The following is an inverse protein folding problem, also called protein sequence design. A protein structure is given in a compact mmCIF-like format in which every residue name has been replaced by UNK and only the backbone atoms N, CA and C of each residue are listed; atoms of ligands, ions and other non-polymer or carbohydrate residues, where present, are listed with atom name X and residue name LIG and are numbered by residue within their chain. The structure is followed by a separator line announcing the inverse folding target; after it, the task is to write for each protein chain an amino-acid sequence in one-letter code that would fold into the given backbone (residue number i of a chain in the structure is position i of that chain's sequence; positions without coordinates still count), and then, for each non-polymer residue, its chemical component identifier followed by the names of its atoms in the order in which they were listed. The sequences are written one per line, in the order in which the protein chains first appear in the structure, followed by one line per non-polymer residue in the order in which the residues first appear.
data_IF_397432857146
#
_entry.id   IF_397432857146
#
_cell.length_a   1.000
_cell.length_b   1.000
_cell.length_c   1.000
_cell.angle_alpha   90.00
_cell.angle_beta   90.00
_cell.angle_gamma   90.00
#
_symmetry.space_group_name_H-M   'P 1'
#
loop_
_entity.id
_entity.type
_entity.pdbx_description
1 polymer ?
#
# COMPACT_ATOMS: atom_id res chain seq x y z
N UNK A 1 34.62 -0.05 16.37
CA UNK A 1 34.09 -0.62 15.43
C UNK A 1 34.90 -0.25 14.25
N UNK A 2 35.32 -1.84 13.66
CA UNK A 2 36.32 -1.87 12.87
C UNK A 2 35.93 -1.97 11.02
N UNK A 3 36.84 -1.15 10.05
CA UNK A 3 36.89 -0.80 8.86
C UNK A 3 36.32 -1.88 8.38
N UNK A 4 36.66 -3.55 9.03
CA UNK A 4 36.22 -4.26 8.19
C UNK A 4 34.77 -4.67 7.95
N UNK A 5 34.39 -4.76 9.46
CA UNK A 5 32.95 -4.73 9.87
C UNK A 5 32.14 -3.76 9.17
N UNK A 6 32.27 -2.18 9.04
CA UNK A 6 31.94 -1.51 8.20
C UNK A 6 31.53 -2.26 6.69
N UNK A 7 32.65 -2.44 6.09
CA UNK A 7 32.53 -2.67 4.89
C UNK A 7 31.75 -3.96 4.26
N UNK A 8 32.05 -4.71 5.60
CA UNK A 8 31.16 -6.18 5.08
C UNK A 8 29.60 -5.80 5.37
N UNK A 9 28.97 -4.47 6.03
CA UNK A 9 27.75 -4.17 6.28
C UNK A 9 27.51 -3.96 5.34
N UNK A 10 28.04 -2.89 4.67
CA UNK A 10 27.91 -1.68 3.41
C UNK A 10 27.82 -2.87 2.28
N UNK A 11 28.42 -4.00 1.89
CA UNK A 11 29.13 -5.17 1.17
C UNK A 11 27.34 -5.89 1.01
N UNK A 12 27.10 -6.30 2.34
CA UNK A 12 26.08 -6.90 2.50
C UNK A 12 24.01 -6.24 2.03
N UNK A 13 24.27 -4.94 2.29
CA UNK A 13 23.22 -4.01 1.85
C UNK A 13 23.22 -3.87 0.80
N UNK A 14 24.38 -3.20 0.06
CA UNK A 14 24.73 -3.42 -1.70
C UNK A 14 24.19 -4.52 -2.56
N UNK A 15 24.45 -6.10 -1.75
CA UNK A 15 24.22 -7.11 -2.78
C UNK A 15 22.90 -7.45 -2.41
N UNK A 16 22.02 -6.87 -1.02
CA UNK A 16 20.52 -7.11 -0.83
C UNK A 16 19.75 -6.04 -1.80
N UNK A 17 20.02 -4.73 -2.01
CA UNK A 17 20.08 -3.69 -2.54
C UNK A 17 19.51 -4.34 -4.14
N UNK A 18 20.77 -4.86 -4.35
CA UNK A 18 21.18 -4.69 -6.07
C UNK A 18 20.64 -6.59 -6.63
N UNK A 19 20.34 -7.73 -5.46
CA UNK A 19 19.65 -8.45 -5.78
C UNK A 19 17.89 -8.50 -5.66
N UNK A 20 17.37 -7.15 -4.70
CA UNK A 20 16.46 -7.12 -4.72
C UNK A 20 15.86 -5.76 -6.33
N UNK A 21 16.73 -5.09 -6.32
CA UNK A 21 15.99 -4.50 -7.82
C UNK A 21 16.60 -5.72 -8.93
N UNK A 22 17.37 -6.60 -9.08
CA UNK A 22 17.30 -7.54 -9.98
C UNK A 22 16.46 -8.07 -10.29
N UNK A 23 15.19 -8.74 -8.84
CA UNK A 23 14.44 -9.52 -8.79
C UNK A 23 13.12 -8.59 -9.28
N UNK A 24 12.82 -7.94 -8.88
CA UNK A 24 11.64 -7.29 -8.76
C UNK A 24 10.95 -5.44 -9.35
N UNK A 25 12.88 -5.31 -10.12
CA UNK A 25 13.23 -3.90 -10.53
C UNK A 25 12.45 -2.74 -9.92
N UNK A 26 11.71 -1.89 -10.43
CA UNK A 26 11.28 -0.72 -10.02
C UNK A 26 9.99 -0.56 -9.34
N UNK A 27 9.09 -2.16 -9.76
CA UNK A 27 7.78 -2.28 -8.64
C UNK A 27 8.43 -3.01 -6.94
N UNK A 28 9.86 -3.45 -6.81
CA UNK A 28 10.13 -3.77 -5.67
C UNK A 28 10.38 -2.60 -4.84
N UNK A 29 10.45 -1.16 -5.14
CA UNK A 29 10.89 0.20 -4.68
C UNK A 29 9.96 0.32 -4.32
N UNK A 30 8.37 0.46 -5.03
CA UNK A 30 7.10 0.85 -4.70
C UNK A 30 6.52 0.03 -3.36
N UNK A 31 7.28 -1.77 -3.41
CA UNK A 31 6.27 -2.12 -2.39
C UNK A 31 7.72 -1.89 -0.74
N UNK A 32 8.74 -1.35 -1.36
CA UNK A 32 8.96 -0.81 -0.04
C UNK A 32 8.40 0.38 0.51
N UNK A 33 8.74 1.64 -0.28
CA UNK A 33 8.20 2.43 -0.03
C UNK A 33 6.92 2.80 0.82
N UNK A 34 5.86 1.50 0.02
CA UNK A 34 4.67 1.40 1.00
C UNK A 34 5.00 0.68 2.45
N UNK A 35 5.87 -0.15 2.66
CA UNK A 35 6.13 -0.56 3.57
C UNK A 35 6.53 0.49 4.91
N UNK A 36 7.24 1.27 4.07
CA UNK A 36 7.71 2.39 4.89
C UNK A 36 7.08 3.12 5.70
N UNK A 37 6.24 3.79 4.33
CA UNK A 37 5.22 4.64 4.40
C UNK A 37 4.29 4.08 6.17
N UNK A 38 3.60 2.74 5.71
CA UNK A 38 2.92 2.03 6.44
C UNK A 38 3.47 1.91 7.86
N UNK A 39 4.71 1.27 8.06
CA UNK A 39 5.74 1.72 9.27
C UNK A 39 5.56 3.08 10.15
N UNK A 40 5.40 3.84 9.22
CA UNK A 40 6.03 5.49 9.83
C UNK A 40 4.63 6.07 10.34
N UNK A 41 3.63 5.38 9.36
CA UNK A 41 1.86 5.75 10.08
C UNK A 41 1.35 4.98 10.87
N UNK A 42 2.25 3.96 11.58
CA UNK A 42 2.04 3.32 12.64
C UNK A 42 2.55 3.47 13.47
N UNK A 43 3.84 3.95 13.67
CA UNK A 43 4.84 4.63 14.48
C UNK A 43 4.31 6.57 15.11
N UNK A 44 3.48 6.67 14.07
CA UNK A 44 3.47 8.56 13.93
C UNK A 44 1.48 8.17 15.10
N UNK A 45 0.96 7.06 14.51
CA UNK A 45 -0.45 7.31 14.93
C UNK A 45 0.13 6.46 16.26
N UNK A 46 0.53 5.83 16.66
CA UNK A 46 0.82 5.08 18.21
C UNK A 46 1.46 6.48 18.88
N UNK A 47 2.70 7.45 18.62
CA UNK A 47 2.73 8.24 19.04
C UNK A 47 1.89 9.23 19.16
N UNK A 48 0.76 9.48 18.12
CA UNK A 48 -0.24 10.57 18.69
C UNK A 48 -1.61 10.21 19.81
N UNK A 49 -1.60 8.80 19.75
CA UNK A 49 -2.36 8.13 20.91
C UNK A 49 -1.80 7.75 22.38
N UNK A 50 -0.23 7.95 21.95
CA UNK A 50 0.54 8.37 23.47
C UNK A 50 0.24 9.98 24.50
N UNK A 51 -0.09 10.51 23.50
CA UNK A 51 0.15 12.03 23.49
C UNK A 51 -1.22 12.42 23.98
N UNK A 52 -2.30 11.89 23.90
CA UNK A 52 -3.73 12.16 24.02
C UNK A 52 -4.26 11.19 25.26
N UNK A 53 -3.12 10.21 26.14
CA UNK A 53 -2.80 9.61 26.95
C UNK A 53 -4.01 8.32 26.64
N UNK A 54 -4.16 8.10 25.45
CA UNK A 54 -5.47 6.75 25.38
C UNK A 54 -4.86 5.80 24.78
N UNK A 55 -3.61 5.57 25.01
CA UNK A 55 -2.87 4.53 24.90
C UNK A 55 -3.48 2.80 25.62
N UNK A 56 -4.39 2.23 24.58
CA UNK A 56 -5.21 1.12 24.59
C UNK A 56 -4.64 0.35 23.79
N UNK A 57 -4.11 -1.28 24.39
CA UNK A 57 -3.80 -2.06 23.63
C UNK A 57 -4.77 -2.84 22.53
N UNK A 58 -5.96 -2.30 23.13
CA UNK A 58 -7.03 -2.71 21.55
C UNK A 58 -6.76 -2.00 20.49
N UNK A 59 -6.41 -0.40 21.35
CA UNK A 59 -6.74 0.44 19.84
C UNK A 59 -5.52 -0.04 18.81
N UNK A 60 -4.57 -0.14 19.37
CA UNK A 60 -3.19 -0.86 18.59
C UNK A 60 -3.19 -2.17 17.90
N UNK A 61 -3.85 -3.35 18.45
CA UNK A 61 -3.79 -4.31 17.95
C UNK A 61 -4.93 -4.21 16.61
N UNK A 62 -5.82 -2.88 16.97
CA UNK A 62 -6.92 -3.14 16.18
C UNK A 62 -6.51 -2.36 14.41
N UNK A 63 -5.21 -1.59 14.74
CA UNK A 63 -4.45 -0.76 13.47
C UNK A 63 -3.49 -2.50 13.21
N UNK A 64 -3.12 -3.24 14.20
CA UNK A 64 -2.31 -3.86 13.65
C UNK A 64 -2.86 -4.93 12.72
N UNK A 65 -4.41 -5.59 12.71
CA UNK A 65 -5.62 -6.30 11.99
C UNK A 65 -5.60 -5.49 10.85
N UNK A 66 -5.79 -4.23 11.18
CA UNK A 66 -5.95 -3.33 9.53
C UNK A 66 -4.63 -3.50 8.57
N UNK A 67 -3.12 -3.18 9.20
CA UNK A 67 -2.89 -3.17 8.65
C UNK A 67 -2.31 -5.08 7.71
N UNK A 68 -2.65 -5.85 8.58
CA UNK A 68 -2.77 -6.94 8.12
C UNK A 68 -3.15 -7.27 7.38
N UNK A 69 -4.85 -6.84 6.86
CA UNK A 69 -5.69 -6.97 6.07
C UNK A 69 -5.04 -6.52 4.55
N UNK A 70 -4.31 -5.07 5.10
CA UNK A 70 -3.63 -4.67 3.60
C UNK A 70 -2.50 -5.55 2.74
N UNK A 71 -2.04 -6.45 3.30
CA UNK A 71 -1.03 -6.98 3.47
C UNK A 71 -1.78 -8.20 2.58
N UNK A 72 -2.68 -9.14 3.28
CA UNK A 72 -3.26 -9.88 2.26
C UNK A 72 -4.10 -9.67 1.08
N UNK A 73 -4.62 -8.44 0.75
CA UNK A 73 -4.50 -8.00 -0.36
C UNK A 73 -3.92 -7.72 -1.10
N UNK A 74 -3.01 -6.73 -0.88
CA UNK A 74 -1.53 -7.08 -1.33
C UNK A 74 -0.99 -8.34 -2.22
N UNK A 75 -0.98 -9.32 -1.25
CA UNK A 75 -0.49 -10.58 -1.25
C UNK A 75 -1.88 -11.09 -2.79
N UNK A 76 -3.05 -11.11 -2.45
CA UNK A 76 -3.85 -11.12 -3.51
C UNK A 76 -3.66 -10.70 -5.04
N UNK A 77 -3.54 -9.00 -4.92
CA UNK A 77 -2.93 -8.89 -6.16
C UNK A 77 -2.22 -9.33 -7.05
N UNK A 78 -0.73 -9.70 -6.04
CA UNK A 78 0.67 -10.36 -6.59
C UNK A 78 0.28 -11.70 -7.48
N UNK A 79 -0.91 -12.48 -6.71
CA UNK A 79 -1.21 -13.41 -7.45
C UNK A 79 -2.03 -13.01 -8.64
N UNK A 80 -3.07 -12.87 -8.26
CA UNK A 80 -3.45 -12.39 -9.71
C UNK A 80 -3.15 -12.21 -10.59
N UNK A 81 -1.91 -10.93 -10.44
CA UNK A 81 -1.08 -10.59 -11.56
C UNK A 81 0.37 -11.55 -11.85
N UNK A 82 0.58 -12.73 -10.92
CA UNK A 82 1.10 -13.96 -11.66
C UNK A 82 0.27 -14.97 -12.58
N UNK A 83 -0.74 -15.12 -11.80
CA UNK A 83 -1.77 -15.82 -12.61
C UNK A 83 -2.50 -15.49 -14.21
N UNK A 84 -2.67 -13.84 -14.46
CA UNK A 84 -2.45 -13.40 -15.75
C UNK A 84 -1.11 -13.63 -16.72
N UNK A 85 -0.35 -13.30 -15.45
CA UNK A 85 1.42 -13.24 -16.84
C UNK A 85 0.94 -14.99 -17.26
N UNK A 86 0.90 -15.98 -16.27
CA UNK A 86 0.64 -17.30 -16.46
C UNK A 86 -0.13 -17.86 -17.25
N UNK A 87 -1.00 -17.42 -17.91
CA UNK A 87 -2.06 -17.28 -19.23
C UNK A 87 -1.91 -16.93 -20.07
N UNK A 88 -1.35 -15.23 -20.24
CA UNK A 88 -0.70 -14.95 -21.38
C UNK A 88 0.63 -15.41 -22.05
N UNK A 89 1.27 -16.06 -21.26
CA UNK A 89 2.41 -16.97 -21.08
C UNK A 89 1.96 -18.47 -22.08
N UNK A 90 1.27 -18.81 -21.29
CA UNK A 90 1.11 -20.27 -22.44
C UNK A 90 -0.15 -19.99 -23.14
N UNK A 91 -0.81 -18.98 -23.42
CA UNK A 91 -1.99 -18.61 -24.87
C UNK A 91 -1.24 -18.23 -25.96
N UNK A 92 -0.55 -18.68 -26.91
CA UNK A 92 -0.03 -18.28 -27.68
C UNK A 92 -1.21 -17.10 -28.51
N UNK A 93 -1.91 -17.46 -28.55
CA UNK A 93 -3.44 -16.73 -29.54
C UNK A 93 -3.58 -15.13 -28.86
N UNK A 94 -2.75 -14.61 -27.82
CA UNK A 94 -3.24 -13.41 -27.23
C UNK A 94 -1.81 -12.53 -27.31
N UNK A 95 -1.54 -11.78 -28.10
CA UNK A 95 -0.38 -11.07 -28.32
C UNK A 95 -0.86 -9.70 -27.93
N UNK A 96 -0.49 -9.52 -27.08
CA UNK A 96 -0.92 -7.88 -26.80
C UNK A 96 0.09 -6.70 -27.39
N UNK A 97 -0.41 -6.01 -27.92
CA UNK A 97 0.81 -4.92 -28.35
C UNK A 97 1.70 -3.73 -27.52
N UNK A 98 1.96 -4.29 -26.12
CA UNK A 98 2.40 -4.12 -25.27
C UNK A 98 2.98 -5.09 -23.88
N UNK A 99 4.34 -5.26 -23.73
CA UNK A 99 4.66 -6.03 -22.68
C UNK A 99 3.91 -5.96 -21.56
N UNK A 100 3.32 -7.42 -21.46
CA UNK A 100 2.53 -7.46 -19.68
C UNK A 100 3.27 -7.62 -18.43
N UNK A 101 3.92 -6.49 -17.78
CA UNK A 101 4.83 -7.17 -16.48
C UNK A 101 4.05 -7.80 -15.47
N UNK A 102 3.24 -6.44 -14.78
CA UNK A 102 2.55 -6.72 -12.87
C UNK A 102 1.80 -5.24 -13.44
N UNK A 103 0.24 -5.39 -13.65
CA UNK A 103 -0.87 -4.47 -13.82
C UNK A 103 -1.58 -3.91 -12.61
N UNK A 104 -2.14 -5.13 -11.84
CA UNK A 104 -2.53 -5.14 -10.99
C UNK A 104 -1.95 -4.86 -9.84
N UNK A 105 -0.94 -5.34 -9.47
CA UNK A 105 0.16 -5.21 -8.31
C UNK A 105 0.33 -3.81 -8.33
N UNK A 106 1.17 -2.98 -9.10
CA UNK A 106 1.32 -1.73 -9.10
C UNK A 106 0.64 -0.67 -8.73
N UNK A 107 -0.77 -0.77 -9.49
CA UNK A 107 -2.05 0.05 -9.17
C UNK A 107 -2.33 -0.46 -7.91
N UNK A 108 -2.46 -1.50 -7.19
CA UNK A 108 -3.27 -1.49 -5.58
C UNK A 108 -1.81 -1.19 -4.67
N UNK A 109 -0.85 -1.24 -5.12
CA UNK A 109 0.61 -0.89 -4.32
C UNK A 109 0.18 1.36 -4.49
N UNK A 110 0.21 1.29 -5.35
CA UNK A 110 0.11 2.90 -5.61
C UNK A 110 -1.18 3.62 -4.78
N UNK A 111 -2.24 2.64 -4.77
CA UNK A 111 -3.44 2.95 -4.38
C UNK A 111 -3.17 2.90 -2.30
N UNK A 112 -2.46 2.02 -2.10
CA UNK A 112 -2.25 2.23 -0.87
C UNK A 112 -0.59 3.08 -0.34
N UNK A 113 0.00 3.19 -0.89
CA UNK A 113 0.62 4.44 -0.87
C UNK A 113 0.07 6.10 -0.61
N UNK A 114 -0.94 5.98 -1.52
CA UNK A 114 -1.23 7.31 -1.49
C UNK A 114 -2.51 7.30 -0.45
N UNK A 115 -3.41 6.40 0.13
CA UNK A 115 -4.27 6.09 1.02
C UNK A 115 -3.24 6.39 3.04
N UNK A 116 -1.69 5.73 2.47
CA UNK A 116 -1.18 5.81 4.07
C UNK A 116 -0.28 6.95 4.04
N UNK A 117 -0.34 8.14 2.72
CA UNK A 117 0.24 9.77 3.07
C UNK A 117 -0.88 10.13 3.36
N UNK A 118 -2.28 9.81 2.82
CA UNK A 118 -3.39 10.46 3.40
C UNK A 118 -3.47 10.61 4.78
N UNK A 119 -3.40 9.61 5.62
CA UNK A 119 -3.29 8.93 7.36
C UNK A 119 -2.46 9.70 7.78
N UNK A 120 -0.78 9.73 6.96
CA UNK A 120 0.34 10.65 7.72
C UNK A 120 0.14 12.10 7.63
N UNK A 121 -0.70 12.57 6.63
CA UNK A 121 -1.32 14.03 6.80
C UNK A 121 -1.99 14.46 8.14
N UNK A 122 -3.30 13.56 8.45
CA UNK A 122 -4.48 13.67 9.15
C UNK A 122 -3.18 13.83 10.55
N UNK A 123 -2.36 12.49 10.91
CA UNK A 123 -1.32 12.21 12.12
C UNK A 123 -0.76 13.85 12.37
N UNK A 124 -0.12 14.32 11.14
CA UNK A 124 1.24 15.62 11.15
C UNK A 124 -0.22 16.41 11.59
N UNK A 125 -1.48 16.54 11.35
CA UNK A 125 -2.29 17.70 11.63
C UNK A 125 -2.73 17.59 13.34
N UNK A 126 -2.76 16.37 13.87
CA UNK A 126 -2.60 15.92 15.19
C UNK A 126 -1.88 16.55 16.02
N UNK A 127 -0.59 16.32 15.56
CA UNK A 127 0.69 16.63 16.29
C UNK A 127 0.59 18.65 15.99
N UNK A 128 0.06 19.25 15.75
CA UNK A 128 0.02 20.33 15.14
C UNK A 128 0.39 20.87 14.39
N UNK A 129 1.03 20.31 13.16
CA UNK A 129 2.05 20.74 12.17
C UNK A 129 0.96 21.35 10.88
N UNK A 130 0.93 23.01 10.54
CA UNK A 130 0.26 23.05 9.31
C UNK A 130 0.57 22.63 8.03
N UNK A 131 -0.10 21.50 8.13
CA UNK A 131 -0.81 20.76 6.86
C UNK A 131 -1.34 21.87 5.72
N UNK A 132 -0.35 22.24 4.45
CA UNK A 132 -1.76 22.54 3.58
C UNK A 132 -2.74 21.79 2.74
N UNK A 133 -4.27 22.29 2.43
CA UNK A 133 -5.22 21.98 2.67
C UNK A 133 -4.97 21.20 0.99
N UNK A 134 -3.92 21.95 0.04
CA UNK A 134 -3.97 21.53 -1.27
C UNK A 134 -3.49 20.51 -1.32
N UNK A 135 -2.69 20.39 -0.52
CA UNK A 135 -1.83 18.33 -0.35
C UNK A 135 -2.51 17.53 0.17
N UNK A 136 -3.21 17.55 0.38
CA UNK A 136 -4.68 16.70 0.95
C UNK A 136 -5.61 16.30 0.09
N UNK A 137 -6.28 17.64 -1.07
CA UNK A 137 -7.03 17.55 -1.83
C UNK A 137 -6.06 17.02 -2.95
N UNK A 138 -4.62 17.20 -3.26
CA UNK A 138 -3.58 16.56 -4.42
C UNK A 138 -4.05 14.43 -3.93
N UNK A 139 -3.64 14.46 -2.55
CA UNK A 139 -3.70 12.98 -2.32
C UNK A 139 -5.12 12.18 -2.58
N UNK A 140 -6.71 12.97 -1.93
CA UNK A 140 -7.59 12.65 -2.70
C UNK A 140 -8.07 12.41 -4.02
N UNK A 141 -7.93 13.51 -4.96
CA UNK A 141 -7.66 13.10 -6.21
C UNK A 141 -6.83 11.82 -6.97
N UNK A 142 -6.16 11.85 -6.29
CA UNK A 142 -4.32 10.91 -6.92
C UNK A 142 -5.60 9.25 -6.49
N UNK A 143 -6.03 9.62 -5.30
CA UNK A 143 -6.49 8.44 -5.15
C UNK A 143 -7.80 7.67 -6.02
N UNK A 144 -8.81 8.76 -6.15
CA UNK A 144 -10.16 8.58 -7.15
C UNK A 144 -9.63 8.29 -8.57
N UNK A 145 -8.29 8.63 -8.95
CA UNK A 145 -7.66 8.56 -9.67
C UNK A 145 -7.33 7.22 -10.37
N UNK A 146 -6.58 6.70 -9.60
CA UNK A 146 -6.42 4.92 -9.16
C UNK A 146 -7.41 4.04 -9.06
N UNK A 147 -8.79 5.18 -8.08
CA UNK A 147 -10.05 3.93 -8.37
C UNK A 147 -10.69 4.23 -10.04
N UNK A 148 -10.56 5.37 -10.35
CA UNK A 148 -11.19 5.55 -11.99
C UNK A 148 -10.50 4.78 -12.83
N UNK A 149 -9.33 4.21 -12.71
CA UNK A 149 -8.61 2.74 -13.40
C UNK A 149 -8.91 1.89 -12.94
N UNK A 150 -8.55 1.65 -11.57
CA UNK A 150 -9.39 -0.12 -11.50
C UNK A 150 -10.77 0.11 -11.78
N UNK A 151 -11.82 0.84 -11.75
CA UNK A 151 -12.66 0.37 -12.38
C UNK A 151 -12.96 0.24 -13.91
N UNK A 152 -11.94 0.83 -14.80
CA UNK A 152 -11.66 0.93 -15.89
C UNK A 152 -11.63 -0.35 -16.74
N UNK A 153 -10.67 -1.29 -16.17
CA UNK A 153 -9.65 -2.04 -15.93
C UNK A 153 -10.65 -3.85 -15.59
N UNK A 154 -11.53 -3.02 -14.69
CA UNK A 154 -12.45 -4.18 -13.96
C UNK A 154 -13.89 -4.32 -14.97
N UNK A 155 -13.76 -3.17 -16.11
CA UNK A 155 -15.50 -3.29 -16.75
C UNK A 155 -16.83 -2.33 -15.66
N UNK A 156 -17.45 -2.02 -16.23
CA UNK A 156 -18.27 -1.09 -15.43
C UNK A 156 -19.13 -2.01 -14.87
N UNK A 157 -19.65 -3.19 -14.26
CA UNK A 157 -19.89 -4.08 -13.53
C UNK A 157 -19.52 -4.33 -12.52
N UNK A 158 -19.24 -3.53 -11.33
CA UNK A 158 -19.01 -4.45 -10.41
C UNK A 158 -18.92 -3.82 -8.78
N UNK A 159 -20.20 -3.52 -8.50
CA UNK A 159 -19.88 -2.65 -6.83
C UNK A 159 -21.32 -1.91 -6.71
N UNK A 160 -22.66 -2.81 -6.68
CA UNK A 160 -23.58 -2.40 -5.72
C UNK A 160 -22.80 -2.86 -4.34
N UNK A 161 -22.50 -2.48 -3.54
CA UNK A 161 -21.87 -2.59 -1.81
C UNK A 161 -23.52 -3.03 -1.74
N UNK A 162 -23.38 -3.90 -0.92
CA UNK A 162 -24.44 -4.73 0.35
C UNK A 162 -24.15 -3.88 1.01
N UNK A 163 -25.61 -2.76 1.23
CA UNK A 163 -25.54 -2.18 2.26
C UNK A 163 -25.59 -3.14 3.24
N UNK A 164 -24.78 -3.07 4.49
CA UNK A 164 -24.88 -3.95 5.57
C UNK A 164 -25.87 -3.66 6.08
N UNK A 165 -26.64 -4.24 6.69
CA UNK A 165 -28.22 -4.03 7.51
C UNK A 165 -27.81 -3.51 8.74
N UNK A 166 -28.37 -2.04 8.91
CA UNK A 166 -28.88 -1.27 10.35
C UNK A 166 -29.89 -2.06 11.15
N UNK A 167 -29.78 -3.10 11.56
CA UNK A 167 -30.82 -3.86 12.66
C UNK A 167 -30.86 -2.78 13.83
N UNK A 168 -31.37 -2.08 13.58
CA UNK A 168 -32.06 -1.43 14.77
C UNK A 168 -33.47 -1.45 15.28
N UNK A 169 -33.78 -2.97 16.33
CA UNK A 169 -34.66 -3.03 17.49
C UNK A 169 -34.88 -2.19 17.82
N UNK A 170 -36.22 -1.39 17.95
CA UNK A 170 -37.15 -1.33 19.18
C UNK A 170 -38.16 -1.39 19.11
N UNK A 171 -39.05 -2.36 19.26
CA UNK A 171 -40.07 -2.58 19.86
C UNK A 171 -40.30 -2.37 21.47
#
# INVERSE_FOLDING_TARGET
MNETTVTTVKAAIAAAVATMTALWGWFGWLVIAWVLLMLADWLIGSAAAAKEGRWSSAKMREGAWHKGGMILVVCIALVADWLIGSILGHIPAVSLPFTYSVLLGPLVIVWYIIGELGSLAEHAVTFGAPVPSWLRNILEIGKNAVDAAGESIAGEGGGDDPKESENTKNE
#
